data_IF_324337492352
#
_entry.id   IF_324337492352
#
_cell.length_a   1.000
_cell.length_b   1.000
_cell.length_c   1.000
_cell.angle_alpha   90.00
_cell.angle_beta   90.00
_cell.angle_gamma   90.00
#
_symmetry.space_group_name_H-M   'P 1'
#
loop_
_entity.id
_entity.type
_entity.pdbx_description
1 polymer ?
#
# COMPACT_ATOMS: atom_id res chain seq x y z
N UNK A 1 -16.49 -9.40 6.88
CA UNK A 1 -15.37 -9.59 5.68
C UNK A 1 -14.74 -10.01 6.58
N UNK A 2 -13.69 -11.20 6.69
CA UNK A 2 -11.84 -11.23 6.63
C UNK A 2 -10.70 -10.65 5.81
N UNK A 3 -10.07 -10.23 6.23
CA UNK A 3 -9.09 -9.09 5.79
C UNK A 3 -8.28 -10.61 4.68
N UNK A 4 -7.71 -11.36 5.61
CA UNK A 4 -6.92 -12.50 4.64
C UNK A 4 -7.59 -13.07 3.27
N UNK A 5 -8.57 -13.20 3.40
CA UNK A 5 -9.38 -13.50 2.24
C UNK A 5 -9.68 -12.65 0.98
N UNK A 6 -9.93 -11.35 1.63
CA UNK A 6 -10.46 -10.20 1.00
C UNK A 6 -8.82 -9.58 0.15
N UNK A 7 -7.49 -9.70 0.66
CA UNK A 7 -6.44 -9.79 -0.01
C UNK A 7 -6.25 -10.22 -0.91
N UNK A 8 -6.11 -11.40 -0.68
CA UNK A 8 -6.19 -12.70 -1.78
C UNK A 8 -7.16 -12.44 -3.01
N UNK A 9 -8.03 -12.23 -2.51
CA UNK A 9 -9.23 -11.79 -3.68
C UNK A 9 -8.72 -10.55 -4.57
N UNK A 10 -8.05 -9.66 -3.98
CA UNK A 10 -7.76 -8.74 -4.45
C UNK A 10 -6.93 -8.40 -5.37
N UNK A 11 -6.13 -9.56 -5.60
CA UNK A 11 -4.72 -9.86 -6.68
C UNK A 11 -5.58 -10.58 -7.73
N UNK A 12 -6.76 -11.17 -7.92
CA UNK A 12 -7.26 -11.60 -8.98
C UNK A 12 -9.13 -10.68 -9.05
N UNK A 13 -9.82 -10.10 -8.50
CA UNK A 13 -11.07 -9.66 -8.66
C UNK A 13 -11.02 -8.02 -8.20
N UNK A 14 -10.19 -7.40 -7.87
CA UNK A 14 -9.99 -6.01 -7.37
C UNK A 14 -11.14 -5.12 -7.48
N UNK A 15 -11.81 -5.10 -8.30
CA UNK A 15 -13.10 -4.31 -8.75
C UNK A 15 -14.04 -4.90 -7.64
N UNK A 16 -14.46 -6.13 -7.07
CA UNK A 16 -15.66 -6.66 -6.99
C UNK A 16 -15.24 -6.36 -5.52
N UNK A 17 -14.05 -7.12 -5.11
CA UNK A 17 -13.51 -6.34 -3.50
C UNK A 17 -14.28 -4.68 -3.21
N UNK A 18 -13.65 -3.83 -4.11
CA UNK A 18 -13.34 -2.50 -3.72
C UNK A 18 -15.31 -2.36 -3.66
N UNK A 19 -16.25 -2.49 -4.99
CA UNK A 19 -17.43 -2.56 -4.66
C UNK A 19 -18.06 -2.89 -3.30
N UNK A 20 -17.93 -4.35 -2.80
CA UNK A 20 -18.41 -4.39 -1.14
C UNK A 20 -18.19 -3.67 -0.35
N UNK A 21 -16.69 -3.34 -0.55
CA UNK A 21 -16.40 -2.20 0.75
C UNK A 21 -17.02 -0.81 0.68
N UNK A 22 -17.61 -0.35 -0.45
CA UNK A 22 -18.20 1.03 -0.75
C UNK A 22 -19.51 0.60 -0.76
N UNK A 23 -20.37 -0.51 -0.63
CA UNK A 23 -21.66 -0.66 -0.48
C UNK A 23 -22.56 -0.35 0.73
N UNK A 24 -20.96 -0.11 2.07
CA UNK A 24 -21.97 0.47 3.24
C UNK A 24 -21.76 1.68 3.59
N UNK A 25 -22.58 2.35 4.68
CA UNK A 25 -22.26 3.71 4.65
C UNK A 25 -20.75 4.06 5.28
N UNK A 26 -20.34 5.57 4.52
CA UNK A 26 -18.94 5.71 4.44
C UNK A 26 -18.12 5.68 6.16
N UNK A 27 -17.15 5.68 6.05
CA UNK A 27 -16.53 4.89 7.19
C UNK A 27 -14.96 4.93 7.30
N UNK A 28 -15.04 5.92 7.55
CA UNK A 28 -13.23 7.09 7.29
C UNK A 28 -12.62 6.39 8.04
N UNK A 29 -13.02 6.32 9.66
CA UNK A 29 -12.45 4.97 11.07
C UNK A 29 -11.41 3.86 10.36
N UNK A 30 -12.86 3.45 9.33
CA UNK A 30 -12.24 1.49 8.62
C UNK A 30 -11.33 2.25 7.95
N UNK A 31 -11.22 3.42 6.55
CA UNK A 31 -9.97 3.75 5.94
C UNK A 31 -9.16 3.86 6.89
N UNK A 32 -9.00 5.13 7.56
CA UNK A 32 -7.78 5.06 8.31
C UNK A 32 -7.18 4.11 9.24
N UNK A 33 -7.91 2.97 9.63
CA UNK A 33 -7.37 1.61 10.26
C UNK A 33 -6.41 0.95 8.72
N UNK A 34 -7.26 1.15 8.08
CA UNK A 34 -6.46 -0.01 6.75
C UNK A 34 -5.13 0.49 6.71
N UNK A 35 -5.23 1.65 6.53
CA UNK A 35 -3.91 2.56 5.94
C UNK A 35 -2.86 2.37 7.03
N UNK A 36 -2.99 2.79 8.21
CA UNK A 36 -2.27 2.24 9.32
C UNK A 36 -2.11 1.10 9.22
N UNK A 37 -2.45 -0.21 8.92
CA UNK A 37 -2.29 -1.08 8.89
C UNK A 37 -1.20 -1.91 7.66
N UNK A 38 -1.63 -1.12 6.71
CA UNK A 38 -0.62 -1.28 5.79
C UNK A 38 0.72 -0.17 5.85
N UNK A 39 0.68 0.55 6.31
CA UNK A 39 2.06 1.66 7.11
C UNK A 39 2.91 0.76 7.78
N UNK A 40 2.01 0.05 8.83
CA UNK A 40 2.62 -0.70 9.97
C UNK A 40 3.51 -2.28 8.85
N UNK A 41 2.72 -2.75 7.99
CA UNK A 41 3.35 -3.75 7.46
C UNK A 41 4.39 -3.46 6.65
N UNK A 42 4.24 -2.43 6.28
CA UNK A 42 5.68 -1.62 4.76
C UNK A 42 6.63 -1.28 6.10
N UNK A 43 6.35 -0.62 6.94
CA UNK A 43 7.40 -0.64 7.86
C UNK A 43 7.97 -1.77 8.71
N UNK A 44 7.47 -3.23 8.70
CA UNK A 44 7.88 -4.35 9.07
C UNK A 44 8.90 -4.86 8.14
N UNK A 45 8.34 -4.82 6.45
CA UNK A 45 9.03 -5.00 5.07
C UNK A 45 10.04 -4.34 4.99
N UNK A 46 10.83 -3.59 6.01
CA UNK A 46 11.74 -2.69 5.67
C UNK A 46 13.15 -3.06 6.84
N UNK A 47 12.31 -4.05 7.56
CA UNK A 47 13.01 -4.55 8.65
C UNK A 47 14.75 -5.51 8.37
N UNK A 48 14.43 -6.32 7.34
CA UNK A 48 15.24 -7.15 7.15
C UNK A 48 16.51 -6.63 6.40
N UNK A 49 16.36 -5.68 5.49
CA UNK A 49 17.16 -4.59 4.74
C UNK A 49 17.76 -3.93 5.88
N UNK A 50 17.24 -3.42 7.03
CA UNK A 50 17.71 -1.93 7.94
C UNK A 50 18.76 -2.59 9.03
N UNK A 51 18.18 -3.99 9.10
CA UNK A 51 19.12 -5.05 9.80
C UNK A 51 20.65 -5.27 9.17
N UNK A 52 20.24 -5.53 7.84
CA UNK A 52 21.49 -5.79 6.97
C UNK A 52 22.28 -4.95 7.13
N UNK A 53 22.01 -3.14 6.54
CA UNK A 53 22.44 -1.69 6.61
C UNK A 53 23.43 -1.97 7.65
N UNK A 54 22.46 -1.51 8.81
CA UNK A 54 23.62 -1.64 10.39
C UNK A 54 24.55 -2.94 10.66
N UNK A 55 24.31 -4.09 10.31
CA UNK A 55 25.94 -5.14 10.09
C UNK A 55 26.74 -4.48 8.81
N UNK A 56 26.30 -4.26 7.88
CA UNK A 56 27.31 -3.55 6.75
C UNK A 56 27.93 -2.10 6.84
N UNK A 57 27.23 -1.39 7.70
CA UNK A 57 27.93 0.41 8.26
C UNK A 57 27.31 -0.18 9.44
N UNK A 58 28.33 0.01 10.79
CA UNK A 58 28.13 0.02 12.37
C UNK A 58 28.25 1.29 12.48
N UNK A 59 28.54 2.39 11.69
CA UNK A 59 28.53 3.52 12.28
C UNK A 59 27.05 4.78 12.66
N UNK A 60 26.28 3.97 11.52
CA UNK A 60 24.70 4.13 12.05
C UNK A 60 24.10 3.34 12.87
N UNK A 61 23.71 3.28 13.80
CA UNK A 61 23.15 1.88 14.77
C UNK A 61 21.70 1.73 14.41
N UNK A 62 21.39 0.47 14.24
CA UNK A 62 20.05 0.16 14.08
C UNK A 62 18.91 0.98 14.80
N UNK A 63 18.93 1.18 15.56
CA UNK A 63 17.57 1.96 16.30
C UNK A 63 17.71 3.14 15.51
N UNK A 64 18.06 3.68 14.97
CA UNK A 64 18.80 5.12 14.33
C UNK A 64 17.92 5.07 13.37
N UNK A 65 18.20 4.23 12.49
CA UNK A 65 17.64 3.00 10.94
C UNK A 65 16.24 3.21 11.13
N UNK A 66 15.50 2.37 12.42
CA UNK A 66 14.69 1.74 12.63
C UNK A 66 13.68 3.26 13.07
N UNK A 67 14.03 3.87 13.55
CA UNK A 67 13.35 5.39 14.22
C UNK A 67 13.21 6.23 13.01
N UNK A 68 13.79 6.21 12.08
CA UNK A 68 13.65 7.05 11.12
C UNK A 68 12.80 5.77 9.72
N UNK A 69 13.02 4.73 9.79
CA UNK A 69 11.75 3.68 9.07
C UNK A 69 10.63 3.91 9.51
N UNK A 70 10.13 3.65 11.22
CA UNK A 70 8.97 4.28 11.41
C UNK A 70 8.35 5.59 11.59
N UNK A 71 9.21 6.20 11.14
CA UNK A 71 8.20 8.14 11.51
C UNK A 71 8.09 8.15 9.86
N UNK A 72 9.29 7.77 8.91
CA UNK A 72 8.30 7.78 7.64
C UNK A 72 7.22 7.04 7.44
N UNK A 73 7.14 5.78 7.57
CA UNK A 73 6.16 4.49 7.71
C UNK A 73 4.93 5.23 8.24
N UNK A 74 4.78 5.59 9.44
CA UNK A 74 3.31 5.83 10.40
C UNK A 74 3.32 6.94 9.93
N UNK A 75 3.73 8.10 9.89
CA UNK A 75 3.09 9.53 9.47
C UNK A 75 3.68 10.24 8.53
N UNK A 76 4.69 9.40 7.65
CA UNK A 76 4.90 10.51 6.10
C UNK A 76 3.97 9.44 5.50
N UNK A 77 4.03 8.54 5.12
CA UNK A 77 3.55 7.76 4.34
C UNK A 77 1.98 7.31 4.25
N UNK A 78 1.40 8.06 5.18
CA UNK A 78 0.08 8.00 5.22
C UNK A 78 -0.62 9.73 4.82
N UNK A 79 0.30 10.37 5.13
CA UNK A 79 0.05 11.99 4.52
C UNK A 79 0.23 11.64 3.06
N UNK A 80 1.40 11.51 2.46
CA UNK A 80 1.61 11.22 0.82
C UNK A 80 0.18 10.31 0.78
N UNK A 81 -0.21 9.39 1.29
CA UNK A 81 -1.61 8.69 0.93
C UNK A 81 -2.90 9.40 0.55
N UNK A 82 -2.64 10.71 1.67
CA UNK A 82 -4.08 10.96 1.98
C UNK A 82 -3.92 12.30 0.45
N UNK A 83 -2.57 12.59 0.35
CA UNK A 83 -2.50 13.85 -1.11
C UNK A 83 -2.90 12.78 -2.00
N UNK A 84 -1.99 11.79 -2.67
CA UNK A 84 -2.50 10.99 -3.26
C UNK A 84 -3.43 10.78 -3.92
N UNK A 85 -4.61 9.99 -2.94
CA UNK A 85 -5.87 9.68 -3.27
C UNK A 85 -6.50 10.91 -3.61
N UNK A 86 -6.40 12.08 -3.27
CA UNK A 86 -7.31 13.27 -3.33
C UNK A 86 -6.48 13.79 -5.15
N UNK A 87 -5.51 14.19 -4.93
CA UNK A 87 -4.70 13.63 -6.08
C UNK A 87 -5.39 12.87 -7.55
N UNK A 88 -5.78 11.62 -6.89
CA UNK A 88 -6.06 10.25 -7.88
C UNK A 88 -7.75 10.74 -8.22
N UNK A 89 -8.57 11.56 -7.62
CA UNK A 89 -9.83 11.64 -7.40
C UNK A 89 -10.13 12.77 -8.55
N UNK A 90 -8.82 13.69 -8.21
CA UNK A 90 -8.73 15.09 -9.05
C UNK A 90 -9.09 14.90 -10.67
N UNK A 91 -7.90 14.00 -10.76
CA UNK A 91 -7.58 13.70 -12.43
C UNK A 91 -9.30 13.20 -12.71
N UNK A 92 -9.05 11.96 -11.61
CA UNK A 92 -10.55 11.24 -12.49
C UNK A 92 -11.41 12.07 -12.52
N UNK A 93 -11.82 12.89 -12.17
CA UNK A 93 -13.52 13.84 -12.11
C UNK A 93 -13.30 14.54 -13.35
N UNK A 94 -11.75 15.17 -13.52
CA UNK A 94 -11.45 15.89 -14.99
C UNK A 94 -11.49 14.86 -15.93
N UNK A 95 -11.39 13.28 -15.81
CA UNK A 95 -11.64 12.32 -16.99
C UNK A 95 -12.65 11.76 -17.02
N UNK A 96 -14.13 12.28 -16.26
CA UNK A 96 -15.31 12.31 -16.36
C UNK A 96 -15.78 11.62 -15.10
N UNK A 97 -15.01 11.11 -14.20
CA UNK A 97 -15.45 10.42 -13.07
C UNK A 97 -16.32 10.47 -12.08
N UNK A 98 -17.19 9.93 -11.42
CA UNK A 98 -18.41 10.36 -10.84
C UNK A 98 -18.53 9.81 -9.37
N UNK A 99 -17.06 9.52 -8.72
CA UNK A 99 -16.78 8.80 -7.70
C UNK A 99 -17.06 9.93 -6.73
N UNK A 100 -16.51 9.56 -5.59
CA UNK A 100 -16.16 10.13 -3.99
C UNK A 100 -14.72 10.04 -3.73
N UNK A 101 -14.19 11.28 -3.33
CA UNK A 101 -12.84 11.60 -2.65
C UNK A 101 -12.94 10.04 -1.26
N UNK A 102 -13.85 9.42 -0.86
CA UNK A 102 -13.90 8.90 0.19
C UNK A 102 -13.39 7.65 -0.66
N UNK A 103 -14.49 7.26 -1.94
CA UNK A 103 -14.48 5.97 -2.86
C UNK A 103 -12.66 6.19 -3.35
N UNK A 104 -12.15 6.75 -3.74
CA UNK A 104 -11.01 6.96 -4.18
C UNK A 104 -9.49 6.59 -3.06
N UNK A 105 -10.01 7.34 -1.34
CA UNK A 105 -8.74 6.79 -0.10
C UNK A 105 -8.84 5.12 -0.23
N UNK A 106 -10.19 4.93 -0.17
CA UNK A 106 -10.45 3.27 0.17
C UNK A 106 -9.48 2.52 -0.58
N UNK A 107 -10.12 3.10 -2.22
CA UNK A 107 -9.37 2.34 -3.24
C UNK A 107 -7.72 2.25 -3.10
N UNK A 108 -7.49 3.33 -2.67
CA UNK A 108 -5.69 3.56 -2.46
C UNK A 108 -5.47 2.70 -1.17
N UNK A 109 -5.82 3.13 -0.20
CA UNK A 109 -5.53 2.35 1.29
C UNK A 109 -5.71 0.91 1.19
N UNK A 110 -6.70 0.46 0.67
CA UNK A 110 -6.54 -0.97 0.31
C UNK A 110 -5.81 -1.76 -0.55
N UNK A 111 -5.52 -0.93 -1.54
CA UNK A 111 -4.03 -1.54 -2.56
C UNK A 111 -2.87 -1.61 -2.20
N UNK A 112 -2.91 -0.35 -0.79
CA UNK A 112 -1.44 -0.69 -0.46
C UNK A 112 -1.42 -1.83 0.70
N UNK A 113 -2.34 -2.21 1.42
CA UNK A 113 -2.76 -3.34 2.12
C UNK A 113 -2.94 -4.20 1.73
N UNK A 114 -3.58 -4.76 0.35
CA UNK A 114 -3.51 -5.90 -0.17
C UNK A 114 -1.94 -6.26 -1.17
N UNK A 115 -1.59 -5.33 -1.24
CA UNK A 115 0.38 -5.65 -2.02
C UNK A 115 0.79 -6.26 -0.83
N UNK A 116 0.87 -5.45 0.32
CA UNK A 116 1.72 -5.54 1.41
C UNK A 116 2.06 -7.28 1.63
N UNK A 117 2.06 -8.70 1.27
CA UNK A 117 2.39 -9.73 1.41
C UNK A 117 3.73 -9.68 0.37
N UNK A 118 3.59 -8.96 -0.22
CA UNK A 118 4.13 -9.10 -1.89
C UNK A 118 5.29 -8.17 -1.48
N UNK A 119 5.57 -6.97 -0.58
CA UNK A 119 6.33 -6.06 -0.33
C UNK A 119 7.17 -6.51 0.98
N UNK A 120 6.31 -7.55 1.50
CA UNK A 120 7.19 -8.03 2.72
C UNK A 120 8.34 -9.17 2.02
N UNK A 121 7.70 -9.73 1.32
CA UNK A 121 8.07 -10.85 0.58
C UNK A 121 9.80 -10.09 0.03
N UNK A 122 9.53 -9.05 -0.60
CA UNK A 122 10.35 -7.70 -1.17
C UNK A 122 11.38 -7.97 -0.56
N UNK A 123 10.85 -7.36 0.85
CA UNK A 123 11.77 -6.97 2.07
C UNK A 123 12.83 -7.77 2.61
N UNK A 124 12.30 -9.43 2.65
CA UNK A 124 13.23 -10.16 2.74
C UNK A 124 14.08 -10.39 2.12
N UNK A 125 14.24 -10.38 0.75
CA UNK A 125 14.99 -10.32 -0.61
C UNK A 125 15.55 -9.36 -0.15
N UNK A 126 15.35 -8.28 0.12
CA UNK A 126 16.66 -7.02 0.53
C UNK A 126 17.29 -7.29 1.38
N UNK A 127 16.80 -7.48 2.69
CA UNK A 127 17.91 -7.78 3.57
C UNK A 127 18.94 -9.43 3.72
N UNK A 128 18.02 -10.12 3.17
CA UNK A 128 18.95 -12.16 2.85
C UNK A 128 20.18 -12.04 1.73
N UNK A 129 19.43 -11.38 0.55
CA UNK A 129 20.01 -11.67 -0.91
C UNK A 129 21.03 -10.55 -1.06
N UNK A 130 19.97 -9.35 -0.61
CA UNK A 130 20.80 -8.23 -1.03
C UNK A 130 20.27 -7.56 -2.69
N UNK A 131 21.27 -6.15 -2.56
CA UNK A 131 20.80 -5.76 -4.21
C UNK A 131 21.33 -6.73 -4.97
N UNK A 132 20.55 -6.73 -6.28
CA UNK A 132 20.90 -7.14 -7.34
C UNK A 132 19.37 -7.34 -8.28
N UNK A 133 19.25 -8.38 -9.54
CA UNK A 133 18.60 -8.76 -10.54
C UNK A 133 17.08 -9.39 -9.15
N UNK A 134 17.13 -10.34 -8.63
CA UNK A 134 16.22 -10.57 -8.06
C UNK A 134 15.35 -9.69 -7.39
N UNK A 135 16.02 -8.68 -6.47
CA UNK A 135 15.42 -7.79 -5.75
C UNK A 135 14.42 -6.60 -6.77
N UNK A 136 15.51 -6.17 -7.89
CA UNK A 136 14.86 -5.37 -9.21
C UNK A 136 13.42 -6.19 -9.44
N UNK A 137 13.60 -7.73 -10.00
CA UNK A 137 12.77 -8.10 -11.13
C UNK A 137 11.00 -8.04 -9.52
N UNK A 138 11.90 -8.78 -8.28
CA UNK A 138 10.28 -8.71 -7.69
C UNK A 138 9.84 -7.14 -6.96
N UNK A 139 10.89 -6.22 -7.15
CA UNK A 139 10.50 -4.39 -7.04
C UNK A 139 9.60 -4.45 -8.53
N UNK A 140 9.60 -5.00 -9.62
CA UNK A 140 8.76 -4.97 -10.71
C UNK A 140 7.54 -5.24 -10.59
N UNK A 141 8.08 -6.45 -10.20
CA UNK A 141 6.50 -7.25 -9.93
C UNK A 141 5.61 -6.87 -8.84
N UNK A 142 6.10 -6.27 -7.64
CA UNK A 142 5.05 -5.52 -6.68
C UNK A 142 4.35 -4.44 -7.16
N UNK A 143 5.27 -2.87 -7.71
CA UNK A 143 4.72 -2.46 -8.46
C UNK A 143 3.55 -2.08 -9.41
N UNK A 144 4.04 -3.15 -10.35
CA UNK A 144 2.69 -3.92 -11.22
C UNK A 144 1.53 -3.82 -10.77
N UNK A 145 1.70 -5.11 -9.54
CA UNK A 145 0.58 -5.56 -8.65
C UNK A 145 0.41 -4.24 -8.62
N UNK A 146 0.70 -3.80 -7.54
CA UNK A 146 0.01 -2.47 -6.60
C UNK A 146 -0.85 -1.64 -8.01
N UNK A 147 -0.48 -0.69 -9.00
CA UNK A 147 -1.04 -0.36 -9.67
C UNK A 147 -2.01 -0.87 -10.47
N UNK A 148 -1.79 -2.32 -10.87
CA UNK A 148 -2.85 -3.15 -11.22
C UNK A 148 -4.18 -3.11 -10.31
N UNK A 149 -4.31 -3.48 -9.39
CA UNK A 149 -4.98 -3.12 -8.35
C UNK A 149 -5.71 -1.80 -7.76
N UNK A 150 -4.66 -1.06 -7.51
CA UNK A 150 -5.26 0.18 -7.14
C UNK A 150 -5.98 0.88 -8.30
N UNK A 151 -5.48 1.17 -9.66
CA UNK A 151 -6.16 1.53 -10.64
C UNK A 151 -7.39 1.18 -11.16
N UNK A 152 -7.60 -0.57 -10.90
CA UNK A 152 -8.95 -1.29 -11.19
C UNK A 152 -9.98 -0.78 -9.88
N UNK A 153 -9.32 -0.18 -8.93
CA UNK A 153 -10.10 -0.31 -7.85
C UNK A 153 -10.58 0.96 -7.72
N UNK A 154 -9.83 2.12 -8.20
CA UNK A 154 -10.02 3.31 -8.75
C UNK A 154 -10.98 3.80 -9.52
N UNK A 155 -10.77 3.04 -10.54
CA UNK A 155 -11.52 2.91 -11.83
C UNK A 155 -12.85 2.33 -11.39
N UNK A 156 -13.33 1.49 -10.55
CA UNK A 156 -14.67 0.89 -10.02
C UNK A 156 -15.44 1.60 -9.08
N UNK A 157 -14.58 2.25 -8.55
CA UNK A 157 -14.89 3.37 -6.79
C UNK A 157 -15.47 4.90 -7.78
N UNK A 158 -14.83 5.21 -9.19
CA UNK A 158 -15.44 6.19 -9.68
C UNK A 158 -16.68 6.06 -10.90
N UNK A 159 -17.13 4.65 -10.98
CA UNK A 159 -18.24 4.72 -11.94
C UNK A 159 -19.75 5.00 -10.83
N UNK A 160 -20.46 5.84 -11.62
CA UNK A 160 -21.82 5.98 -11.31
C UNK A 160 -22.52 4.93 -10.65
N UNK A 161 -22.79 4.69 -9.08
CA UNK A 161 -23.63 3.76 -8.92
C UNK A 161 -24.92 4.04 -9.35
#
# INVERSE_FOLDING_TARGET
MAIVPDILRSWRKPRAVIRERLAGPEREDRALVTLMGASLLLFVAQWPSLSRAAFLDPSVPLDARMGGALMGCLFLVPLFAYALAALSHWIAKALGGQGSGYGARVALFWALLAVSPAVLFQGLIAGFIGPGAGLAAVGVIVAVAFFWIWLSMLAEAERRI
#
